data_IF_128755625422
#
_entry.id   IF_128755625422
#
_cell.length_a   1.000
_cell.length_b   1.000
_cell.length_c   1.000
_cell.angle_alpha   90.00
_cell.angle_beta   90.00
_cell.angle_gamma   90.00
#
_symmetry.space_group_name_H-M   'P 1'
#
loop_
_entity.id
_entity.type
_entity.pdbx_description
1 polymer ?
#
# COMPACT_ATOMS: atom_id res chain seq x y z
N UNK A 1 -9.50 29.30 3.52
CA UNK A 1 -9.58 28.02 3.64
C UNK A 1 -9.23 27.11 5.14
N UNK A 2 -10.18 26.42 5.63
CA UNK A 2 -9.55 25.92 6.91
C UNK A 2 -8.99 24.53 5.78
N UNK A 3 -7.65 24.19 5.71
CA UNK A 3 -6.99 23.11 5.54
C UNK A 3 -7.49 21.90 6.48
N UNK A 4 -8.56 21.36 5.67
CA UNK A 4 -8.84 19.48 6.62
C UNK A 4 -7.25 19.08 7.11
N UNK A 5 -7.21 18.55 8.03
CA UNK A 5 -6.04 18.13 8.90
C UNK A 5 -6.53 16.53 7.90
N UNK A 6 -5.75 16.46 7.33
CA UNK A 6 -5.73 14.89 6.21
C UNK A 6 -5.83 13.85 7.81
N UNK A 7 -6.63 12.89 7.62
CA UNK A 7 -7.34 11.77 8.59
C UNK A 7 -6.79 10.74 7.67
N UNK A 8 -5.86 9.66 8.00
CA UNK A 8 -5.98 8.13 7.52
C UNK A 8 -7.36 7.88 8.13
N UNK A 9 -8.23 6.77 6.91
CA UNK A 9 -9.00 6.30 7.10
C UNK A 9 -8.44 4.46 6.33
N UNK A 10 -8.49 3.87 7.23
CA UNK A 10 -7.89 2.52 7.28
C UNK A 10 -8.74 1.38 6.44
N UNK A 11 -8.39 0.51 5.17
CA UNK A 11 -9.38 -0.38 4.75
C UNK A 11 -9.73 -1.04 5.47
N UNK A 12 -8.87 -1.53 6.48
CA UNK A 12 -9.62 -2.67 7.61
C UNK A 12 -10.50 -2.30 8.12
N UNK A 13 -10.99 -1.01 8.68
CA UNK A 13 -11.95 -0.27 9.52
C UNK A 13 -13.19 -0.35 8.72
N UNK A 14 -12.35 -0.68 7.40
CA UNK A 14 -13.89 -0.52 6.17
C UNK A 14 -14.18 -2.00 5.81
N UNK A 15 -13.82 -3.00 6.62
CA UNK A 15 -14.08 -4.69 6.63
C UNK A 15 -13.51 -5.18 5.08
N UNK A 16 -12.17 -4.43 5.16
CA UNK A 16 -11.12 -5.21 3.50
C UNK A 16 -10.61 -6.02 4.53
N UNK A 17 -10.27 -6.97 3.99
CA UNK A 17 -9.29 -8.00 4.54
C UNK A 17 -8.18 -7.52 3.93
N UNK A 18 -6.68 -7.80 4.50
CA UNK A 18 -5.53 -7.77 3.81
C UNK A 18 -4.96 -8.82 3.47
N UNK A 19 -4.35 -8.57 1.76
CA UNK A 19 -3.98 -9.88 0.87
C UNK A 19 -2.64 -10.00 0.37
N UNK A 20 -1.88 -11.27 0.67
CA UNK A 20 -0.74 -11.18 -0.13
C UNK A 20 -0.45 -11.57 -1.61
N UNK A 21 -0.46 -10.79 -2.35
CA UNK A 21 0.18 -11.42 -3.33
C UNK A 21 1.58 -11.42 -3.75
N UNK A 22 2.01 -12.07 -4.49
CA UNK A 22 3.26 -12.07 -5.22
C UNK A 22 3.57 -11.25 -6.40
N UNK A 23 4.82 -10.53 -6.49
CA UNK A 23 5.08 -10.04 -6.80
C UNK A 23 4.54 -10.38 -8.65
N UNK A 24 4.88 -11.81 -9.09
CA UNK A 24 4.14 -12.24 -10.55
C UNK A 24 2.81 -11.81 -11.03
N UNK A 25 2.20 -12.09 -9.67
CA UNK A 25 0.83 -11.73 -9.88
C UNK A 25 0.15 -10.46 -9.48
N UNK A 26 0.72 -9.62 -9.35
CA UNK A 26 0.52 -7.82 -9.45
C UNK A 26 1.23 -7.81 -10.43
N UNK A 27 1.96 -7.93 -11.29
CA UNK A 27 2.63 -7.81 -12.64
C UNK A 27 1.29 -8.47 -13.60
N UNK A 28 0.84 -9.19 -13.73
CA UNK A 28 -0.17 -10.15 -14.27
C UNK A 28 -1.77 -9.01 -14.00
N UNK A 29 -2.25 -8.05 -12.87
CA UNK A 29 -2.83 -7.61 -12.73
C UNK A 29 -2.79 -6.36 -13.95
N UNK A 30 -1.65 -5.60 -12.80
CA UNK A 30 -0.74 -4.46 -13.35
C UNK A 30 0.06 -4.14 -14.49
N UNK A 31 -0.21 -4.12 -15.83
CA UNK A 31 0.14 -4.16 -17.45
C UNK A 31 1.39 -3.06 -17.33
N UNK A 32 1.02 -1.96 -16.81
CA UNK A 32 1.43 -0.48 -16.95
C UNK A 32 2.63 0.10 -15.64
N UNK A 33 1.68 -0.44 -14.14
CA UNK A 33 2.34 -0.09 -13.01
C UNK A 33 2.78 -1.18 -12.75
N UNK A 34 4.41 -1.19 -13.12
CA UNK A 34 5.15 -2.59 -12.45
C UNK A 34 5.66 -2.23 -11.08
N UNK A 35 5.66 -2.94 -10.37
CA UNK A 35 6.31 -2.93 -8.69
C UNK A 35 7.72 -2.90 -9.42
N UNK A 36 8.47 -1.27 -8.50
CA UNK A 36 10.65 -1.89 -8.78
C UNK A 36 10.23 -2.47 -7.19
N UNK A 37 11.66 -2.44 -7.32
CA UNK A 37 12.45 -3.13 -5.95
C UNK A 37 11.95 -2.04 -4.81
N UNK A 38 12.39 -1.09 -4.65
CA UNK A 38 11.91 0.25 -3.96
C UNK A 38 10.57 0.57 -3.82
N UNK A 39 9.31 -0.49 -4.15
CA UNK A 39 8.15 -0.06 -4.08
C UNK A 39 7.72 -1.46 -3.17
N UNK A 40 6.93 -0.45 -2.03
CA UNK A 40 6.00 -1.49 -1.38
C UNK A 40 4.24 -1.27 -1.89
N UNK A 41 3.56 -2.19 -1.73
CA UNK A 41 2.22 -2.49 -2.04
C UNK A 41 1.66 -2.98 -1.05
N UNK A 42 0.32 -3.35 -0.54
CA UNK A 42 -0.78 -3.70 0.26
C UNK A 42 -1.74 -3.88 -0.65
N UNK A 43 -2.21 -4.97 -1.10
CA UNK A 43 -3.79 -5.25 -1.28
C UNK A 43 -4.46 -5.48 0.01
N UNK A 44 -5.73 -4.87 -0.53
CA UNK A 44 -7.21 -5.23 0.42
C UNK A 44 -8.25 -5.40 -0.28
N UNK A 45 -9.27 -6.27 0.01
CA UNK A 45 -10.23 -6.99 -0.68
C UNK A 45 -11.52 -7.08 0.51
N UNK A 46 -12.95 -7.25 0.10
CA UNK A 46 -13.58 -6.98 0.85
C UNK A 46 -14.87 -8.37 0.24
N UNK A 47 -14.34 -8.74 -0.88
CA UNK A 47 -15.46 -9.79 -1.56
C UNK A 47 -16.43 -9.00 -3.27
N UNK A 48 -15.92 -7.74 -3.11
CA UNK A 48 -16.86 -6.87 -4.20
C UNK A 48 -15.63 -5.65 -4.93
N UNK A 49 -14.86 -5.28 -4.05
CA UNK A 49 -13.75 -3.96 -4.43
C UNK A 49 -12.55 -4.52 -4.04
N UNK A 50 -11.52 -4.37 -4.96
CA UNK A 50 -9.95 -4.40 -4.25
C UNK A 50 -9.44 -2.91 -4.11
N UNK A 51 -8.70 -2.78 -3.20
CA UNK A 51 -8.15 -1.44 -3.09
C UNK A 51 -6.47 -1.66 -2.92
N UNK A 52 -5.83 -1.04 -3.59
CA UNK A 52 -4.26 -0.98 -3.58
C UNK A 52 -3.84 0.45 -3.08
N UNK A 53 -2.72 0.16 -2.28
CA UNK A 53 -2.10 0.81 -1.64
C UNK A 53 -0.66 1.06 -2.02
N UNK A 54 -0.05 1.96 -2.73
CA UNK A 54 1.58 2.20 -3.15
C UNK A 54 1.94 2.79 -2.41
N UNK A 55 3.72 2.43 -1.84
CA UNK A 55 4.01 3.24 -1.27
C UNK A 55 5.78 3.04 -1.15
N UNK A 56 6.53 3.50 -0.94
CA UNK A 56 7.68 3.94 -0.68
C UNK A 56 8.27 2.45 0.15
N UNK A 57 8.95 1.60 -0.33
CA UNK A 57 9.47 0.65 1.08
C UNK A 57 10.28 1.46 1.77
N UNK A 58 9.92 0.84 3.49
CA UNK A 58 10.23 1.39 4.52
C UNK A 58 11.67 0.97 4.42
N UNK A 59 12.15 0.00 3.89
CA UNK A 59 14.16 -0.42 4.07
C UNK A 59 15.01 0.53 3.17
N UNK A 60 14.04 0.88 2.09
CA UNK A 60 14.88 1.83 0.80
C UNK A 60 14.54 3.36 2.10
N UNK A 61 13.54 3.91 2.04
CA UNK A 61 13.58 4.90 3.23
C UNK A 61 14.82 4.82 3.88
N UNK A 62 15.08 3.75 4.81
CA UNK A 62 15.79 3.64 5.47
C UNK A 62 17.58 3.91 5.26
N UNK A 63 17.33 2.83 3.99
CA UNK A 63 18.57 3.00 3.68
C UNK A 63 19.47 4.47 2.60
N UNK A 64 18.21 4.93 2.48
CA UNK A 64 18.75 7.00 1.89
C UNK A 64 18.24 7.61 2.94
N UNK A 65 17.92 7.29 4.48
CA UNK A 65 17.76 8.52 5.17
C UNK A 65 19.13 8.94 5.67
N UNK A 66 20.29 8.64 6.13
CA UNK A 66 21.55 9.18 6.30
C UNK A 66 21.94 10.60 5.06
N UNK A 67 22.40 9.37 3.52
CA UNK A 67 22.56 10.91 2.92
C UNK A 67 21.40 11.98 2.87
N UNK A 68 19.99 11.47 2.77
CA UNK A 68 18.82 12.65 2.80
C UNK A 68 19.43 13.73 3.80
N UNK A 69 19.82 12.91 5.29
CA UNK A 69 19.46 13.84 6.46
C UNK A 69 20.80 14.93 6.55
N UNK A 70 22.15 14.19 6.03
CA UNK A 70 23.24 15.41 5.42
C UNK A 70 22.84 15.96 5.00
N UNK A 71 22.77 16.10 3.26
CA UNK A 71 22.40 16.83 2.15
C UNK A 71 21.20 17.76 2.49
N UNK A 72 20.02 17.10 3.28
CA UNK A 72 19.01 18.09 3.76
C UNK A 72 18.87 19.42 4.58
N UNK A 73 19.79 18.54 5.44
CA UNK A 73 20.13 19.27 6.86
C UNK A 73 21.07 20.49 6.56
N UNK A 74 21.80 20.78 5.41
CA UNK A 74 22.77 21.18 4.55
C UNK A 74 21.83 22.19 3.91
N UNK A 75 20.96 22.40 2.88
CA UNK A 75 20.07 22.45 2.39
C UNK A 75 18.89 23.39 2.61
N UNK A 76 18.05 22.49 3.58
CA UNK A 76 16.47 22.94 4.02
C UNK A 76 16.70 23.08 5.46
N UNK A 77 17.80 22.93 5.92
CA UNK A 77 17.72 22.86 7.70
C UNK A 77 17.22 21.24 8.01
N UNK A 78 17.94 20.91 9.45
CA UNK A 78 17.67 19.83 10.03
C UNK A 78 15.69 19.43 10.35
N UNK A 79 15.05 20.40 10.95
CA UNK A 79 13.85 20.38 10.95
C UNK A 79 13.10 19.81 9.93
N UNK A 80 12.97 20.08 8.46
CA UNK A 80 12.48 20.55 7.31
C UNK A 80 12.51 18.87 6.53
N UNK A 81 13.90 18.21 6.52
CA UNK A 81 14.63 17.44 6.23
C UNK A 81 14.09 16.18 7.22
N UNK A 82 13.75 16.25 8.39
CA UNK A 82 13.12 15.21 9.78
C UNK A 82 12.02 15.19 9.11
N UNK A 83 10.86 16.01 8.67
CA UNK A 83 9.50 15.78 8.57
C UNK A 83 9.45 15.31 7.25
N UNK A 84 10.62 15.59 6.11
CA UNK A 84 10.44 14.31 4.95
C UNK A 84 10.52 13.17 5.01
N UNK A 85 12.17 13.15 5.72
CA UNK A 85 11.84 11.96 6.19
C UNK A 85 10.64 10.82 6.46
N UNK A 86 9.91 11.38 8.56
CA UNK A 86 9.05 10.90 8.86
C UNK A 86 7.39 10.62 7.99
N UNK A 87 7.08 11.23 6.51
CA UNK A 87 6.54 11.06 5.90
C UNK A 87 6.47 10.02 4.87
N UNK A 88 8.21 10.00 4.84
CA UNK A 88 8.35 8.73 4.14
C UNK A 88 8.37 7.35 4.67
N UNK A 89 8.44 7.56 5.85
CA UNK A 89 8.51 6.39 7.05
C UNK A 89 7.41 5.82 7.23
N UNK A 90 6.49 6.72 7.12
CA UNK A 90 4.92 6.68 7.79
C UNK A 90 4.44 7.12 6.68
N UNK A 91 3.80 6.72 5.55
CA UNK A 91 3.35 7.12 4.64
C UNK A 91 2.10 7.28 4.51
N UNK A 92 1.29 6.26 5.89
CA UNK A 92 -0.48 6.20 5.78
C UNK A 92 -0.44 7.40 6.69
N UNK A 93 0.46 7.93 7.69
CA UNK A 93 0.17 8.69 9.08
C UNK A 93 0.16 10.08 7.90
N UNK A 94 0.88 10.46 7.25
CA UNK A 94 0.87 11.64 6.17
C UNK A 94 0.38 12.08 4.53
N UNK A 95 -0.15 10.87 4.21
CA UNK A 95 -1.30 10.40 3.05
C UNK A 95 0.40 10.74 1.82
N UNK A 96 1.69 9.99 1.96
CA UNK A 96 2.32 9.55 1.18
C UNK A 96 2.59 8.54 0.62
N UNK A 97 1.12 8.10 -0.12
CA UNK A 97 0.77 7.08 -0.97
C UNK A 97 0.33 7.33 -1.89
N UNK A 98 -0.16 6.55 -2.62
CA UNK A 98 -1.14 6.48 -3.92
C UNK A 98 -2.12 5.33 -4.31
N UNK A 99 -3.22 5.57 -3.65
CA UNK A 99 -4.13 4.54 -3.82
C UNK A 99 -5.20 3.79 -5.34
N UNK A 100 -4.84 2.75 -5.97
CA UNK A 100 -5.98 2.31 -6.88
C UNK A 100 -6.68 1.53 -6.32
N UNK A 101 -8.10 1.33 -6.65
CA UNK A 101 -9.27 0.78 -6.50
C UNK A 101 -9.81 0.53 -7.97
N UNK A 102 -10.59 -1.05 -7.67
CA UNK A 102 -11.48 -1.23 -8.91
C UNK A 102 -12.35 -2.67 -8.51
N UNK A 103 -13.44 -2.72 -9.16
CA UNK A 103 -14.49 -4.09 -8.47
C UNK A 103 -13.94 -5.20 -9.61
N UNK A 104 -13.86 -6.23 -8.87
CA UNK A 104 -13.87 -7.37 -8.92
C UNK A 104 -14.78 -8.28 -8.15
N UNK A 105 -15.31 -8.57 -9.23
CA UNK A 105 -16.97 -9.62 -8.85
C UNK A 105 -16.58 -11.24 -9.12
N UNK A 106 -16.72 -12.14 -7.95
CA UNK A 106 -16.56 -13.67 -8.34
C UNK A 106 -17.64 -13.94 -9.80
N UNK A 107 -16.72 -14.64 -10.48
CA UNK A 107 -17.17 -15.14 -11.84
C UNK A 107 -17.29 -14.18 -13.48
N UNK A 108 -16.84 -13.02 -13.25
CA UNK A 108 -16.80 -11.93 -13.96
C UNK A 108 -15.57 -11.42 -13.95
N UNK A 109 -14.76 -11.58 -13.44
CA UNK A 109 -13.71 -10.95 -13.21
C UNK A 109 -12.30 -11.48 -14.24
N UNK A 110 -11.20 -11.05 -14.57
CA UNK A 110 -10.06 -12.03 -15.85
C UNK A 110 -9.39 -12.58 -14.61
N UNK A 111 -8.84 -13.62 -15.55
CA UNK A 111 -8.27 -14.68 -14.81
C UNK A 111 -6.37 -14.29 -14.11
N UNK A 112 -6.52 -12.92 -14.78
CA UNK A 112 -5.31 -12.95 -13.71
C UNK A 112 -5.51 -12.03 -11.98
N UNK A 113 -6.96 -11.89 -11.85
CA UNK A 113 -7.39 -11.67 -10.68
C UNK A 113 -7.86 -12.79 -9.94
N UNK A 114 -7.93 -14.06 -10.30
CA UNK A 114 -8.19 -14.93 -9.68
C UNK A 114 -7.23 -15.16 -8.46
N UNK A 115 -6.37 -14.72 -8.45
CA UNK A 115 -5.69 -14.97 -7.26
C UNK A 115 -5.81 -13.83 -5.87
N UNK A 116 -6.77 -13.23 -6.25
CA UNK A 116 -7.21 -12.34 -5.17
C UNK A 116 -8.13 -12.60 -4.86
N UNK A 117 -8.99 -13.62 -5.22
CA UNK A 117 -10.34 -14.09 -4.72
C UNK A 117 -9.78 -15.13 -3.88
N UNK A 118 -8.58 -16.22 -4.25
CA UNK A 118 -8.57 -17.31 -3.87
C UNK A 118 -7.94 -17.13 -2.48
N UNK A 119 -6.57 -16.05 -2.76
CA UNK A 119 -5.91 -15.76 -1.45
C UNK A 119 -7.31 -15.45 -0.21
N UNK A 120 -7.87 -14.43 -0.64
CA UNK A 120 -9.35 -14.14 0.23
C UNK A 120 -9.99 -15.48 0.64
N UNK A 121 -10.37 -16.55 0.25
CA UNK A 121 -10.97 -17.37 0.15
C UNK A 121 -10.43 -18.06 1.46
N UNK A 122 -9.10 -18.52 0.73
CA UNK A 122 -8.30 -19.41 2.11
C UNK A 122 -8.10 -18.18 3.17
N UNK A 123 -8.06 -16.92 3.45
CA UNK A 123 -7.82 -16.15 4.52
C UNK A 123 -8.90 -16.54 5.65
N UNK A 124 -10.49 -16.23 4.44
CA UNK A 124 -11.75 -16.62 5.17
C UNK A 124 -12.43 -18.22 5.44
N UNK A 125 -11.68 -19.50 4.53
CA UNK A 125 -11.50 -20.63 5.38
C UNK A 125 -11.01 -20.95 6.78
N UNK A 126 -9.46 -20.27 7.12
CA UNK A 126 -8.34 -19.84 7.84
C UNK A 126 -9.34 -19.32 8.99
N UNK A 127 -9.84 -18.64 8.86
CA UNK A 127 -10.53 -17.81 9.97
C UNK A 127 -11.48 -18.71 10.77
N UNK A 128 -12.42 -19.50 9.91
CA UNK A 128 -13.38 -20.24 9.82
C UNK A 128 -13.15 -21.58 10.84
N UNK A 129 -11.54 -21.85 11.07
CA UNK A 129 -11.10 -23.37 11.09
C UNK A 129 -11.09 -22.74 12.73
N UNK A 130 -10.66 -21.62 13.36
CA UNK A 130 -10.32 -21.13 14.96
C UNK A 130 -11.65 -20.86 15.89
N UNK A 131 -12.17 -20.79 15.26
CA UNK A 131 -13.59 -20.75 16.00
C UNK A 131 -14.38 -22.47 16.29
#
# INVERSE_FOLDING_TARGET
MAVQSYKYESPLDKGYIRIKLSRSQHKAIFKVRKIRILDAYAYYYNGENVVVEHFLARWFVALIFVPLLLIGTFVDGFPSTWREIKKGLFPHKYGRFSQDSWRVIPGKHSVDEQPIVDSWLNRMADAKKVD
#
